data_IF_044123187752
#
_entry.id   IF_044123187752
#
_cell.length_a   1.000
_cell.length_b   1.000
_cell.length_c   1.000
_cell.angle_alpha   90.00
_cell.angle_beta   90.00
_cell.angle_gamma   90.00
#
_symmetry.space_group_name_H-M   'P 1'
#
loop_
_entity.id
_entity.type
_entity.pdbx_description
1 polymer ?
#
# COMPACT_ATOMS: atom_id res chain seq x y z
N UNK A 1 13.09 17.78 -10.94
CA UNK A 1 11.96 16.97 -11.31
C UNK A 1 11.11 17.17 -9.75
N UNK A 2 9.82 17.57 -9.69
CA UNK A 2 9.01 17.62 -8.18
C UNK A 2 8.16 16.06 -8.04
N UNK A 3 8.15 15.14 -7.44
CA UNK A 3 8.33 13.76 -6.98
C UNK A 3 7.05 14.14 -5.88
N UNK A 4 5.53 13.60 -6.55
CA UNK A 4 4.58 13.71 -5.63
C UNK A 4 4.16 12.18 -4.96
N UNK A 5 4.01 12.24 -3.85
CA UNK A 5 4.04 11.21 -2.81
C UNK A 5 3.54 11.48 -1.48
N UNK A 6 3.24 10.70 -0.36
CA UNK A 6 2.59 11.19 0.66
C UNK A 6 3.74 11.04 1.36
N UNK A 7 3.99 12.32 2.25
CA UNK A 7 5.17 11.97 3.80
C UNK A 7 4.84 11.92 4.67
N UNK A 8 4.91 11.23 5.38
CA UNK A 8 4.49 10.45 6.77
C UNK A 8 5.99 11.21 7.98
N UNK A 9 5.67 11.93 8.99
CA UNK A 9 6.48 12.61 9.78
C UNK A 9 7.42 11.15 11.10
N UNK A 10 6.75 10.31 10.68
CA UNK A 10 7.32 8.94 11.20
C UNK A 10 7.76 8.37 9.97
N UNK A 11 8.07 8.21 9.25
CA UNK A 11 8.22 7.55 7.90
C UNK A 11 6.81 6.67 7.15
N UNK A 12 6.84 6.17 6.43
CA UNK A 12 5.93 5.52 5.61
C UNK A 12 6.78 4.61 4.35
N UNK A 13 7.06 3.12 4.68
CA UNK A 13 7.58 2.71 3.60
C UNK A 13 7.60 2.60 2.31
N UNK A 14 6.37 2.26 2.10
CA UNK A 14 5.54 2.22 0.66
C UNK A 14 6.04 3.80 0.20
N UNK A 15 5.62 4.87 0.24
CA UNK A 15 5.55 6.01 0.05
C UNK A 15 7.48 6.46 -0.04
N UNK A 16 7.59 6.58 0.92
CA UNK A 16 9.28 6.78 0.94
C UNK A 16 10.29 6.04 -0.11
N UNK A 17 10.04 4.61 -0.50
CA UNK A 17 10.18 4.14 -2.11
C UNK A 17 10.82 5.05 -2.75
N UNK A 18 9.90 6.27 -3.41
CA UNK A 18 10.25 7.46 -4.10
C UNK A 18 11.61 8.01 -4.23
N UNK A 19 11.92 8.03 -2.92
CA UNK A 19 13.46 8.92 -2.46
C UNK A 19 14.34 7.84 -2.73
N UNK A 20 14.16 6.69 -2.77
CA UNK A 20 15.08 5.34 -3.12
C UNK A 20 15.09 5.29 -4.56
N UNK A 21 13.78 4.55 -5.15
CA UNK A 21 13.68 4.38 -6.54
C UNK A 21 13.90 5.12 -7.56
N UNK A 22 13.59 6.31 -7.55
CA UNK A 22 13.84 7.41 -8.70
C UNK A 22 15.16 7.99 -9.20
N UNK A 23 15.74 8.07 -7.84
CA UNK A 23 17.30 8.58 -8.41
C UNK A 23 18.38 7.59 -8.69
N UNK A 24 17.88 6.68 -8.84
CA UNK A 24 18.31 5.27 -10.00
C UNK A 24 18.40 4.93 -10.91
N UNK A 25 16.88 5.83 -11.15
CA UNK A 25 16.56 5.14 -12.98
C UNK A 25 16.24 6.20 -13.58
N UNK A 26 16.01 7.97 -13.63
CA UNK A 26 17.01 9.09 -14.01
C UNK A 26 17.61 9.38 -13.66
N UNK A 27 17.91 10.26 -15.05
CA UNK A 27 19.44 10.67 -14.93
C UNK A 27 19.31 12.10 -14.31
N UNK A 28 20.81 12.67 -13.41
CA UNK A 28 20.56 13.67 -12.72
C UNK A 28 19.99 15.13 -13.02
N UNK A 29 20.26 15.59 -14.63
CA UNK A 29 19.56 16.68 -15.20
C UNK A 29 17.79 16.53 -15.32
N UNK A 30 17.03 15.37 -15.24
CA UNK A 30 16.14 15.59 -15.47
C UNK A 30 15.39 15.46 -13.66
N UNK A 31 16.22 14.77 -12.76
CA UNK A 31 16.01 15.00 -11.41
C UNK A 31 16.25 16.53 -10.79
N UNK A 32 16.80 16.90 -11.80
CA UNK A 32 16.99 18.45 -11.14
C UNK A 32 16.14 19.18 -12.08
N UNK A 33 15.20 19.21 -12.54
CA UNK A 33 14.67 19.90 -13.91
C UNK A 33 12.84 20.51 -12.89
N UNK A 34 12.78 21.48 -12.41
CA UNK A 34 12.14 22.20 -11.91
C UNK A 34 10.53 21.64 -12.52
N UNK A 35 10.50 21.70 -14.22
CA UNK A 35 9.55 21.99 -14.97
C UNK A 35 8.68 19.62 -15.36
N UNK A 36 9.33 19.37 -15.00
CA UNK A 36 9.18 17.84 -14.70
C UNK A 36 8.11 17.66 -13.39
N UNK A 37 7.07 16.89 -13.62
CA UNK A 37 6.47 16.27 -12.09
C UNK A 37 6.27 14.88 -12.23
N UNK A 38 6.86 14.28 -11.11
CA UNK A 38 6.55 12.43 -11.33
C UNK A 38 5.22 12.14 -9.91
N UNK A 39 4.21 11.87 -10.66
CA UNK A 39 3.43 11.09 -9.60
C UNK A 39 3.68 9.65 -9.50
N UNK A 40 4.89 9.29 -8.57
CA UNK A 40 5.30 7.92 -8.42
C UNK A 40 4.94 7.00 -7.88
N UNK A 41 5.27 6.00 -6.68
CA UNK A 41 4.97 5.35 -6.14
C UNK A 41 3.69 5.77 -4.80
N UNK A 42 2.65 4.85 -4.76
CA UNK A 42 1.36 5.16 -3.91
C UNK A 42 0.16 5.44 -4.26
N UNK A 43 -0.71 5.82 -3.78
CA UNK A 43 -2.11 6.36 -4.08
C UNK A 43 -2.55 8.03 -3.99
N UNK A 44 -1.73 8.34 -4.64
CA UNK A 44 -1.41 9.64 -4.97
C UNK A 44 -2.50 10.24 -6.13
N UNK A 45 -2.66 9.14 -6.99
CA UNK A 45 -3.75 9.69 -8.14
C UNK A 45 -4.74 10.49 -7.67
N UNK A 46 -5.76 11.44 -7.32
CA UNK A 46 -6.00 11.94 -6.12
C UNK A 46 -6.34 13.77 -6.39
N UNK A 47 -7.69 14.00 -7.04
CA UNK A 47 -7.97 15.47 -7.45
C UNK A 47 -7.39 16.16 -6.19
N UNK A 48 -7.37 16.13 -4.99
CA UNK A 48 -6.81 16.81 -3.62
C UNK A 48 -5.48 17.05 -4.20
N UNK A 49 -4.35 15.86 -4.28
CA UNK A 49 -3.26 15.93 -3.83
C UNK A 49 -2.56 16.69 -5.39
N UNK A 50 -3.58 16.52 -6.75
CA UNK A 50 -3.05 16.67 -8.14
C UNK A 50 -3.89 18.41 -8.92
N UNK A 51 -4.61 18.87 -8.00
CA UNK A 51 -5.03 20.08 -8.06
C UNK A 51 -4.05 20.97 -8.56
N UNK A 52 -2.93 21.13 -7.85
CA UNK A 52 -1.86 22.09 -7.90
C UNK A 52 -1.29 22.28 -9.75
N UNK A 53 -1.27 20.70 -10.37
CA UNK A 53 -0.80 20.21 -11.44
C UNK A 53 -1.60 20.74 -12.68
N UNK A 54 -3.07 20.64 -12.25
CA UNK A 54 -3.96 20.99 -13.28
C UNK A 54 -3.75 22.25 -14.19
N UNK A 55 -3.80 22.00 -15.42
CA UNK A 55 -3.91 23.36 -16.61
C UNK A 55 -2.08 23.82 -16.79
N UNK A 56 -1.43 23.02 -15.33
CA UNK A 56 0.30 23.61 -15.89
C UNK A 56 0.58 23.09 -17.15
N UNK A 57 1.53 23.98 -17.10
CA UNK A 57 2.65 23.80 -18.28
C UNK A 57 3.59 22.63 -17.81
N UNK A 58 3.98 22.71 -16.98
CA UNK A 58 4.71 21.37 -16.35
C UNK A 58 4.44 19.63 -17.13
N UNK A 59 5.28 19.55 -17.22
CA UNK A 59 5.72 18.00 -17.82
C UNK A 59 4.79 16.81 -16.57
N UNK A 60 3.73 16.79 -16.49
CA UNK A 60 3.26 15.59 -16.21
C UNK A 60 2.94 14.25 -16.13
N UNK A 61 3.94 13.79 -15.75
CA UNK A 61 4.35 12.22 -15.83
C UNK A 61 3.86 11.10 -14.46
N UNK A 62 2.92 10.14 -14.97
CA UNK A 62 2.16 9.20 -14.04
C UNK A 62 2.66 7.51 -14.48
N UNK A 63 3.25 6.93 -13.45
CA UNK A 63 4.00 6.07 -13.35
C UNK A 63 3.61 5.33 -11.68
N UNK A 64 3.10 4.49 -12.41
CA UNK A 64 2.47 2.75 -11.72
C UNK A 64 2.21 3.73 -10.20
N UNK A 65 1.62 4.81 -10.18
CA UNK A 65 0.78 5.41 -8.80
C UNK A 65 -0.49 4.73 -9.24
N UNK A 66 -1.38 4.66 -8.10
CA UNK A 66 -3.05 4.39 -8.10
C UNK A 66 -3.61 5.29 -7.41
N UNK A 67 -4.94 4.93 -7.52
CA UNK A 67 -6.20 5.54 -7.08
C UNK A 67 -6.51 5.23 -5.85
N UNK A 68 -6.96 5.61 -4.45
CA UNK A 68 -7.76 5.14 -3.24
C UNK A 68 -8.09 5.99 -2.42
N UNK A 69 -7.48 7.14 -2.00
CA UNK A 69 -7.90 8.17 -0.76
C UNK A 69 -8.66 9.30 -1.56
N UNK A 70 -9.52 8.85 -2.45
CA UNK A 70 -9.99 10.07 -3.22
C UNK A 70 -10.06 9.59 -4.81
N UNK A 71 -10.81 10.14 -5.99
CA UNK A 71 -11.22 10.36 -7.04
C UNK A 71 -10.02 10.96 -7.76
N UNK A 72 -9.24 10.13 -9.04
CA UNK A 72 -8.68 10.98 -9.81
C UNK A 72 -9.10 12.61 -10.40
N UNK A 73 -7.85 13.30 -10.37
CA UNK A 73 -8.79 14.74 -11.59
C UNK A 73 -9.75 14.40 -12.98
N UNK A 74 -10.48 15.21 -13.15
CA UNK A 74 -11.29 14.88 -14.12
C UNK A 74 -10.55 15.08 -15.72
N UNK A 75 -9.76 16.23 -15.29
CA UNK A 75 -8.93 16.71 -16.81
C UNK A 75 -7.76 16.22 -16.57
N UNK A 76 -7.39 15.52 -16.69
CA UNK A 76 -5.72 14.71 -17.00
C UNK A 76 -5.04 15.09 -18.67
N UNK A 77 -5.76 15.81 -19.25
CA UNK A 77 -5.15 15.80 -20.69
C UNK A 77 -3.73 16.90 -20.97
N UNK A 78 -3.07 16.51 -21.48
CA UNK A 78 -1.50 17.11 -21.46
C UNK A 78 -0.66 16.41 -20.26
N UNK A 79 -1.11 15.27 -19.92
CA UNK A 79 -0.19 14.46 -18.91
C UNK A 79 0.29 13.09 -19.29
N UNK A 80 1.50 12.82 -19.01
CA UNK A 80 1.74 11.50 -19.88
C UNK A 80 1.61 10.24 -18.70
N UNK A 81 0.65 10.05 -19.10
CA UNK A 81 0.12 8.84 -18.15
C UNK A 81 0.71 7.22 -18.88
N UNK A 82 1.99 6.66 -18.57
CA UNK A 82 2.79 6.19 -19.20
C UNK A 82 3.05 4.27 -18.19
N UNK A 83 2.13 4.27 -16.95
CA UNK A 83 1.47 3.08 -16.44
C UNK A 83 1.05 3.55 -15.20
N UNK A 84 -0.71 2.97 -14.75
CA UNK A 84 -0.75 2.85 -12.88
C UNK A 84 -0.80 1.60 -12.46
N UNK A 85 -0.74 1.83 -10.76
CA UNK A 85 -0.84 0.89 -10.47
C UNK A 85 -1.67 -0.39 -10.47
N UNK A 86 -2.69 -0.73 -11.40
CA UNK A 86 -4.04 -2.24 -11.92
C UNK A 86 -4.84 -1.55 -12.50
N UNK A 87 -5.05 -2.52 -13.01
CA UNK A 87 -6.62 -2.47 -14.22
C UNK A 87 -7.92 -1.18 -13.03
N UNK A 88 -7.78 -1.25 -11.91
CA UNK A 88 -8.85 -0.62 -11.54
C UNK A 88 -8.85 0.63 -11.31
N UNK A 89 -7.46 1.20 -11.27
CA UNK A 89 -7.17 2.65 -11.13
C UNK A 89 -6.92 2.77 -12.78
N UNK A 90 -6.86 2.36 -13.60
CA UNK A 90 -6.87 2.30 -14.89
C UNK A 90 -8.15 2.45 -15.62
N UNK A 91 -8.93 2.07 -14.97
CA UNK A 91 -10.86 1.97 -15.20
C UNK A 91 -11.09 3.52 -14.85
N UNK A 92 -10.82 3.69 -13.62
CA UNK A 92 -11.27 5.05 -13.16
C UNK A 92 -11.03 6.18 -13.94
N UNK A 93 -9.66 5.93 -14.43
CA UNK A 93 -9.45 7.21 -15.26
C UNK A 93 -9.97 6.87 -17.15
N UNK A 94 -10.41 6.15 -17.18
CA UNK A 94 -10.62 5.55 -18.54
C UNK A 94 -10.13 5.18 -19.29
N UNK A 95 -8.38 5.11 -18.66
CA UNK A 95 -7.29 4.44 -20.06
C UNK A 95 -7.24 2.72 -19.33
N UNK A 96 -7.39 1.97 -20.03
CA UNK A 96 -7.46 0.71 -19.82
C UNK A 96 -6.11 0.31 -20.33
N UNK A 97 -5.51 0.99 -21.21
CA UNK A 97 -4.19 0.12 -21.76
C UNK A 97 -3.08 1.12 -20.82
N UNK A 98 -3.32 2.00 -19.83
CA UNK A 98 -1.84 2.41 -18.63
C UNK A 98 -2.29 1.20 -17.49
N UNK A 99 -2.92 0.45 -17.46
CA UNK A 99 -2.97 -0.66 -16.59
C UNK A 99 -1.52 -1.29 -16.39
N UNK A 100 -1.06 -1.05 -15.79
CA UNK A 100 0.58 -1.68 -15.69
C UNK A 100 0.66 -2.24 -14.05
N UNK A 101 1.41 -1.76 -13.15
CA UNK A 101 1.53 -2.43 -12.13
C UNK A 101 2.08 -1.44 -11.18
N UNK A 102 2.20 -1.73 -9.86
CA UNK A 102 3.12 -0.30 -8.56
C UNK A 102 4.53 -0.51 -8.70
N UNK A 103 5.00 1.09 -9.07
CA UNK A 103 6.36 1.50 -9.43
C UNK A 103 7.25 0.75 -8.77
N UNK A 104 7.30 0.05 -7.71
CA UNK A 104 8.13 -0.44 -6.65
C UNK A 104 8.62 -1.99 -6.93
N UNK A 105 7.88 -2.66 -8.27
CA UNK A 105 8.35 -3.61 -8.80
C UNK A 105 9.73 -3.38 -9.59
N UNK A 106 9.76 -1.83 -9.92
CA UNK A 106 11.08 -1.67 -10.19
C UNK A 106 12.78 -1.89 -9.63
N UNK A 107 12.38 -2.10 -8.01
CA UNK A 107 13.52 -2.41 -6.98
C UNK A 107 14.09 -3.84 -7.94
N UNK A 108 13.35 -4.83 -8.45
CA UNK A 108 13.61 -6.12 -9.24
C UNK A 108 15.27 -5.65 -9.98
N UNK A 109 14.66 -4.26 -10.92
CA UNK A 109 15.88 -3.90 -11.47
C UNK A 109 17.19 -3.37 -10.99
N UNK A 110 17.48 -3.12 -9.62
CA UNK A 110 17.97 -2.20 -8.59
C UNK A 110 18.85 -3.16 -7.93
N UNK A 111 19.62 -3.73 -8.16
CA UNK A 111 20.39 -4.91 -7.08
C UNK A 111 21.42 -3.88 -6.64
N UNK A 112 21.50 -3.25 -6.53
CA UNK A 112 22.82 -1.79 -5.75
C UNK A 112 21.76 -1.39 -4.88
N UNK A 113 20.58 -1.35 -4.96
CA UNK A 113 19.45 -0.80 -3.80
C UNK A 113 19.32 -2.05 -2.24
N UNK A 114 18.94 -2.88 -3.13
CA UNK A 114 18.66 -4.27 -2.22
C UNK A 114 18.61 -5.42 -3.47
N UNK A 115 19.59 -6.90 -2.81
CA UNK A 115 19.61 -8.03 -3.64
C UNK A 115 19.30 -8.98 -2.01
N UNK A 116 18.73 -9.97 -2.58
CA UNK A 116 18.30 -11.21 -1.86
C UNK A 116 19.84 -11.69 -1.24
N UNK A 117 19.68 -12.21 0.27
CA UNK A 117 20.85 -13.17 0.61
C UNK A 117 20.61 -14.64 0.01
N UNK A 118 21.82 -15.16 -0.48
CA UNK A 118 21.44 -16.38 -0.42
C UNK A 118 21.04 -17.03 0.45
N UNK A 119 21.23 -17.06 1.79
CA UNK A 119 20.61 -18.12 2.65
C UNK A 119 19.40 -16.90 3.39
N UNK A 120 18.37 -17.15 3.17
CA UNK A 120 16.88 -16.50 4.06
C UNK A 120 16.35 -17.65 4.95
N UNK A 121 16.27 -17.13 6.22
CA UNK A 121 15.97 -17.90 7.00
C UNK A 121 14.28 -17.15 8.04
N UNK A 122 14.17 -15.41 7.49
CA UNK A 122 13.94 -15.07 8.31
C UNK A 122 12.09 -15.39 8.05
N UNK A 123 11.42 -15.69 8.68
CA UNK A 123 9.69 -14.79 8.75
C UNK A 123 9.73 -13.51 8.83
N UNK A 124 9.01 -12.20 8.48
CA UNK A 124 9.37 -11.06 8.84
C UNK A 124 7.28 -10.98 8.92
N UNK A 125 6.82 -10.63 9.84
CA UNK A 125 5.66 -9.51 10.21
C UNK A 125 5.75 -8.16 10.08
N UNK A 126 5.11 -7.46 9.20
CA UNK A 126 4.66 -5.99 8.87
C UNK A 126 3.12 -5.58 9.09
N UNK A 127 2.83 -4.91 10.07
CA UNK A 127 1.54 -4.35 10.40
C UNK A 127 1.57 -3.28 8.96
N UNK A 128 0.31 -2.60 9.08
CA UNK A 128 -0.06 -1.81 8.81
C UNK A 128 0.11 -0.56 9.61
N UNK A 129 0.93 0.46 9.04
CA UNK A 129 1.10 2.10 10.10
C UNK A 129 0.17 2.43 10.96
N UNK A 130 -1.32 2.33 10.67
CA UNK A 130 -2.36 1.80 11.28
C UNK A 130 -2.86 1.22 12.35
N UNK A 131 -2.42 0.07 12.55
CA UNK A 131 -2.53 -0.96 13.36
C UNK A 131 -1.35 -1.23 14.56
N UNK A 132 -0.55 0.09 14.54
CA UNK A 132 0.62 -0.08 15.46
C UNK A 132 0.66 0.82 16.76
N UNK A 133 -0.90 0.54 17.39
CA UNK A 133 -1.37 1.22 17.92
C UNK A 133 -1.46 0.66 19.43
N UNK A 134 -2.34 -0.42 19.79
CA UNK A 134 -1.79 -0.55 21.41
C UNK A 134 -1.45 -2.32 21.67
N UNK A 135 -1.78 -3.22 20.37
CA UNK A 135 -1.08 -4.27 20.38
C UNK A 135 -0.14 -4.54 20.44
N UNK A 136 0.59 -5.69 21.02
CA UNK A 136 2.36 -5.53 21.36
C UNK A 136 2.89 -6.60 20.19
N UNK A 137 2.68 -5.96 19.19
CA UNK A 137 2.92 -6.57 18.08
C UNK A 137 4.29 -7.12 17.66
N UNK A 138 5.40 -6.83 18.45
CA UNK A 138 6.44 -6.66 18.39
C UNK A 138 6.88 -8.23 19.29
N UNK A 139 7.02 -8.06 20.49
CA UNK A 139 6.79 -9.22 21.49
C UNK A 139 5.98 -10.86 20.65
N UNK A 140 4.79 -10.62 20.55
CA UNK A 140 3.88 -11.63 19.77
C UNK A 140 4.57 -11.75 18.91
N UNK A 141 4.83 -11.72 17.84
CA UNK A 141 5.43 -12.43 16.55
C UNK A 141 6.94 -12.11 16.73
N UNK A 142 7.48 -11.48 18.01
CA UNK A 142 9.23 -12.71 18.08
C UNK A 142 8.74 -13.58 18.90
N UNK A 143 7.72 -13.89 19.94
CA UNK A 143 7.79 -15.44 20.47
C UNK A 143 7.06 -16.19 19.39
N UNK A 144 6.67 -16.19 17.93
CA UNK A 144 6.24 -16.90 17.34
C UNK A 144 7.68 -17.42 16.29
N UNK A 145 9.11 -16.88 16.96
CA UNK A 145 10.12 -17.11 15.78
C UNK A 145 9.87 -16.08 14.45
N UNK A 146 8.98 -14.91 14.37
CA UNK A 146 9.11 -13.74 13.37
C UNK A 146 10.03 -12.81 13.51
N UNK A 147 10.14 -12.26 12.51
CA UNK A 147 11.57 -10.57 13.00
C UNK A 147 10.09 -9.68 12.93
N UNK A 148 9.71 -8.59 13.73
CA UNK A 148 9.05 -7.54 13.82
C UNK A 148 9.73 -6.33 12.72
N UNK A 149 8.91 -6.17 11.26
CA UNK A 149 9.05 -5.18 10.77
C UNK A 149 8.29 -3.99 10.75
N UNK A 150 8.52 -2.47 11.28
CA UNK A 150 7.51 -1.88 11.02
C UNK A 150 7.76 -0.75 10.39
N UNK A 151 6.56 -0.44 9.32
CA UNK A 151 6.75 0.40 8.41
C UNK A 151 7.39 1.88 8.41
N UNK A 152 7.11 2.19 9.91
CA UNK A 152 7.97 3.47 10.07
C UNK A 152 9.29 3.43 10.54
N UNK A 153 10.34 2.85 9.93
CA UNK A 153 11.85 2.30 9.62
C UNK A 153 12.25 3.06 8.66
N UNK A 154 13.24 3.49 8.36
CA UNK A 154 14.09 4.25 7.26
C UNK A 154 14.30 3.11 6.21
N UNK A 155 13.91 3.43 4.72
CA UNK A 155 13.77 2.39 3.61
C UNK A 155 14.59 1.43 3.94
N UNK A 156 16.03 1.36 3.99
CA UNK A 156 17.05 1.08 3.37
C UNK A 156 17.45 -0.23 4.77
N UNK A 157 16.69 0.06 5.86
CA UNK A 157 16.77 -1.09 6.85
C UNK A 157 15.45 -2.22 6.72
N UNK A 158 14.37 -1.46 6.15
CA UNK A 158 13.66 -2.41 5.51
C UNK A 158 13.73 -3.09 4.65
N UNK A 159 14.29 -2.68 3.66
CA UNK A 159 14.77 -3.88 2.23
C UNK A 159 16.27 -4.63 2.87
N UNK A 160 16.90 -4.31 3.85
CA UNK A 160 17.66 -5.27 3.94
C UNK A 160 17.47 -6.18 5.25
N UNK A 161 15.90 -5.60 5.91
CA UNK A 161 15.27 -7.23 6.40
C UNK A 161 14.96 -7.96 5.45
N UNK A 162 14.49 -7.43 4.38
CA UNK A 162 13.63 -8.33 3.58
C UNK A 162 14.20 -9.07 2.37
N UNK A 163 15.62 -8.18 2.33
CA UNK A 163 16.82 -9.57 1.91
C UNK A 163 16.79 -10.13 2.52
N UNK A 164 16.68 -10.93 4.01
CA UNK A 164 16.83 -11.89 4.13
C UNK A 164 15.83 -12.80 4.96
N UNK A 165 14.88 -12.14 3.78
CA UNK A 165 13.39 -13.13 4.34
C UNK A 165 12.65 -14.71 3.55
N UNK A 166 12.24 -15.34 4.30
CA UNK A 166 11.75 -16.40 3.41
C UNK A 166 10.43 -16.26 3.17
N UNK A 167 9.83 -15.80 3.94
CA UNK A 167 8.65 -15.41 3.86
C UNK A 167 8.14 -14.11 4.30
N UNK A 168 7.37 -12.86 3.99
CA UNK A 168 6.33 -11.63 4.69
C UNK A 168 5.24 -12.26 5.32
N UNK A 169 4.69 -12.04 6.22
CA UNK A 169 3.33 -12.12 6.76
C UNK A 169 2.70 -10.57 7.18
N UNK A 170 2.15 -10.59 5.98
CA UNK A 170 2.08 -8.41 6.05
C UNK A 170 0.29 -7.78 5.62
N UNK A 171 -0.11 -6.59 6.54
CA UNK A 171 -0.87 -5.94 6.41
C UNK A 171 -0.70 -4.79 5.62
N UNK A 172 0.49 -4.08 5.78
CA UNK A 172 0.93 -3.17 4.78
C UNK A 172 0.83 -3.85 3.42
N UNK A 173 0.56 -3.26 2.67
CA UNK A 173 0.71 -3.59 0.77
C UNK A 173 1.90 -3.25 0.43
N UNK A 174 2.53 -2.15 0.78
CA UNK A 174 4.18 -2.14 -0.29
C UNK A 174 4.78 -3.30 0.62
N UNK A 175 4.80 -3.98 1.76
CA UNK A 175 5.42 -5.34 2.52
C UNK A 175 5.20 -6.27 1.57
N UNK A 176 3.82 -6.31 1.23
CA UNK A 176 3.26 -7.11 -0.07
C UNK A 176 4.40 -6.72 -1.70
N UNK A 177 4.11 -5.72 -1.69
CA UNK A 177 4.67 -5.53 -3.18
C UNK A 177 6.11 -5.37 -3.51
N UNK A 178 6.76 -5.43 -2.32
CA UNK A 178 8.48 -5.44 -2.22
C UNK A 178 8.53 -7.47 -1.93
N UNK A 179 8.18 -8.04 -0.71
CA UNK A 179 8.08 -9.10 -1.15
C UNK A 179 7.74 -9.64 -2.35
N UNK A 180 6.82 -9.87 -3.27
CA UNK A 180 6.43 -10.45 -4.76
C UNK A 180 7.68 -9.81 -5.32
N UNK A 181 8.30 -8.23 -5.22
CA UNK A 181 9.22 -7.98 -6.14
C UNK A 181 10.53 -8.45 -6.30
N UNK A 182 11.25 -9.22 -4.63
CA UNK A 182 11.98 -9.99 -4.30
C UNK A 182 11.50 -10.80 -4.56
N UNK A 183 10.69 -11.90 -4.80
CA UNK A 183 10.22 -13.06 -5.45
C UNK A 183 10.29 -14.29 -3.81
N UNK A 184 9.66 -12.94 -2.80
CA UNK A 184 9.23 -13.51 -1.34
C UNK A 184 8.05 -14.23 -1.34
N UNK A 185 7.94 -15.21 -1.09
CA UNK A 185 6.29 -15.58 -0.58
C UNK A 185 5.71 -14.77 0.33
N UNK A 186 4.77 -14.62 0.25
CA UNK A 186 4.01 -13.61 1.42
C UNK A 186 2.46 -13.96 2.09
N UNK A 187 2.05 -13.42 2.61
CA UNK A 187 0.75 -13.47 3.30
C UNK A 187 0.18 -12.35 3.73
N UNK A 188 -0.72 -11.81 2.91
CA UNK A 188 -1.99 -10.60 3.20
C UNK A 188 -2.62 -10.87 4.60
N UNK A 189 -2.45 -9.65 5.10
CA UNK A 189 -3.38 -10.01 6.64
C UNK A 189 -4.29 -8.68 6.60
N UNK A 190 -5.30 -9.04 7.04
CA UNK A 190 -6.41 -8.15 7.72
C UNK A 190 -6.73 -8.18 9.18
N UNK A 191 -6.09 -6.80 9.82
CA UNK A 191 -6.16 -6.72 11.56
C UNK A 191 -6.96 -5.81 11.32
N UNK A 192 -6.84 -4.53 11.06
CA UNK A 192 -8.14 -3.40 10.91
C UNK A 192 -8.97 -3.25 9.62
N UNK A 193 -10.23 -2.81 10.20
CA UNK A 193 -11.28 -2.22 9.00
C UNK A 193 -10.68 -1.28 8.01
N UNK A 194 -9.46 -0.55 8.87
CA UNK A 194 -9.23 0.44 7.65
C UNK A 194 -8.35 0.50 6.72
N UNK A 195 -7.85 -1.06 6.17
CA UNK A 195 -7.59 -1.43 5.33
C UNK A 195 -8.33 -0.96 4.10
N UNK A 196 -7.70 -0.85 3.56
CA UNK A 196 -8.12 -0.20 1.85
C UNK A 196 -7.93 -1.22 0.89
N UNK A 197 -8.82 -1.73 0.31
CA UNK A 197 -9.10 -3.27 -0.51
C UNK A 197 -9.09 -2.51 -1.85
N UNK A 198 -9.81 -1.59 -2.19
CA UNK A 198 -9.60 -1.05 -3.72
C UNK A 198 -7.89 -1.23 -4.44
N UNK A 199 -6.98 -0.59 -3.18
CA UNK A 199 -5.64 -0.82 -3.53
C UNK A 199 -5.29 -2.11 -3.56
N UNK A 200 -5.56 -2.73 -2.68
CA UNK A 200 -4.95 -4.19 -2.58
C UNK A 200 -5.38 -5.11 -4.16
N UNK A 201 -7.05 -4.99 -3.88
CA UNK A 201 -7.28 -5.94 -5.74
C UNK A 201 -6.39 -5.46 -6.99
N UNK A 202 -6.66 -3.85 -6.81
CA UNK A 202 -5.95 -3.27 -7.82
C UNK A 202 -4.75 -3.68 -8.44
N UNK A 203 -3.94 -3.83 -7.18
CA UNK A 203 -2.63 -3.93 -7.29
C UNK A 203 -2.01 -5.80 -7.85
N UNK A 204 -3.23 -6.64 -7.17
CA UNK A 204 -3.37 -7.96 -7.19
C UNK A 204 -3.33 -8.09 -8.89
N UNK A 205 -4.95 -7.57 -9.12
CA UNK A 205 -5.37 -7.89 -10.24
C UNK A 205 -4.40 -7.56 -11.62
N UNK A 206 -3.27 -6.85 -11.41
CA UNK A 206 -1.96 -6.69 -12.25
C UNK A 206 -1.40 -7.38 -12.87
N UNK A 207 -0.97 -8.45 -11.58
CA UNK A 207 -0.45 -9.50 -11.65
C UNK A 207 -1.25 -11.05 -11.80
N UNK A 208 -2.36 -10.82 -11.58
CA UNK A 208 -3.10 -12.23 -12.19
C UNK A 208 -3.50 -12.48 -10.49
N UNK A 209 -3.49 -12.27 -9.78
CA UNK A 209 -3.62 -12.71 -8.04
C UNK A 209 -4.81 -12.21 -7.36
N UNK A 210 -5.78 -12.97 -7.05
CA UNK A 210 -6.92 -13.09 -6.27
C UNK A 210 -6.70 -12.32 -5.02
N UNK A 211 -6.72 -11.38 -4.43
CA UNK A 211 -6.70 -10.97 -3.15
C UNK A 211 -7.66 -11.07 -2.37
N UNK A 212 -7.32 -11.82 -1.16
CA UNK A 212 -7.88 -12.69 0.13
C UNK A 212 -7.36 -12.84 1.15
N UNK A 213 -7.42 -12.01 2.07
CA UNK A 213 -6.36 -11.46 3.12
C UNK A 213 -7.42 -12.44 4.45
N UNK A 214 -5.90 -13.27 5.37
CA UNK A 214 -6.47 -14.03 6.43
C UNK A 214 -7.07 -12.34 7.23
N UNK A 215 -7.97 -12.69 8.03
CA UNK A 215 -8.29 -11.77 9.34
C UNK A 215 -7.85 -12.41 10.37
N UNK A 216 -7.31 -11.38 11.05
CA UNK A 216 -6.31 -11.10 12.25
C UNK A 216 -7.27 -10.52 13.27
N UNK A 217 -8.03 -11.28 14.45
CA UNK A 217 -8.71 -10.34 15.68
C UNK A 217 -7.62 -9.62 16.28
N UNK A 218 -8.04 -8.84 16.39
CA UNK A 218 -7.85 -7.58 17.65
C UNK A 218 -6.53 -8.10 18.51
N UNK A 219 -5.42 -7.35 18.68
CA UNK A 219 -4.64 -7.77 19.64
C UNK A 219 -5.14 -7.40 21.33
N UNK A 220 -5.86 -6.62 21.33
CA UNK A 220 -6.25 -5.76 22.78
C UNK A 220 -7.85 -5.59 22.66
N UNK A 221 -8.16 -5.19 24.38
CA UNK A 221 -9.30 -4.83 24.02
C UNK A 221 -9.90 -3.00 23.66
N UNK A 222 -8.63 -2.75 23.50
CA UNK A 222 -8.66 -1.09 23.15
C UNK A 222 -8.65 -1.25 21.84
N UNK A 223 -8.04 -2.05 21.11
CA UNK A 223 -8.27 -2.18 19.52
C UNK A 223 -9.71 -2.69 19.20
N UNK A 224 -9.90 -3.50 19.99
CA UNK A 224 -11.20 -4.36 19.47
C UNK A 224 -12.27 -3.06 19.54
N UNK A 225 -12.38 -2.96 20.56
CA UNK A 225 -13.32 -1.16 20.31
C UNK A 225 -13.33 -0.34 19.35
N UNK A 226 -11.91 -0.26 19.06
CA UNK A 226 -11.76 1.12 18.12
C UNK A 226 -12.10 0.46 16.71
N UNK A 227 -11.75 -0.87 16.35
CA UNK A 227 -12.18 -1.38 15.14
C UNK A 227 -13.86 -1.92 15.14
N UNK A 228 -14.68 -2.09 16.57
CA UNK A 228 -15.68 -2.17 16.32
C UNK A 228 -16.30 -0.59 16.03
N UNK A 229 -16.14 0.63 16.82
CA UNK A 229 -16.59 1.74 16.17
C UNK A 229 -16.41 1.98 14.44
N UNK A 230 -15.12 1.51 14.37
CA UNK A 230 -14.66 1.99 12.51
C UNK A 230 -15.61 0.98 12.19
N UNK A 231 -15.82 -0.43 12.36
CA UNK A 231 -16.81 -0.59 11.19
C UNK A 231 -18.39 -0.49 11.20
N UNK A 232 -19.08 -0.10 12.67
CA UNK A 232 -20.14 0.82 12.53
C UNK A 232 -20.09 1.90 11.87
N UNK A 233 -19.11 2.64 12.01
CA UNK A 233 -18.75 4.13 10.99
C UNK A 233 -18.96 3.40 9.47
N UNK A 234 -17.71 2.42 8.94
CA UNK A 234 -17.79 2.72 7.58
C UNK A 234 -19.27 2.08 7.06
N UNK A 235 -20.13 1.23 7.82
CA UNK A 235 -21.73 0.79 7.80
C UNK A 235 -22.52 1.73 7.56
N UNK A 236 -22.19 2.95 8.11
CA UNK A 236 -23.31 3.91 7.90
C UNK A 236 -23.17 4.38 6.96
N UNK A 237 -21.76 4.55 6.56
CA UNK A 237 -21.23 5.07 5.09
C UNK A 237 -21.86 4.61 3.71
N UNK A 238 -22.40 3.72 3.80
CA UNK A 238 -22.69 2.43 2.78
C UNK A 238 -21.44 2.00 2.49
N UNK A 239 -20.46 1.69 3.18
CA UNK A 239 -18.74 0.54 3.10
C UNK A 239 -18.83 -0.44 4.18
N UNK A 240 -19.35 -1.63 2.72
CA UNK A 240 -19.15 -2.91 3.74
C UNK A 240 -17.82 -3.78 3.36
N UNK A 241 -16.81 -3.18 2.43
CA UNK A 241 -15.55 -3.48 2.33
C UNK A 241 -16.15 -4.95 1.07
N UNK A 242 -15.38 -5.29 1.18
CA UNK A 242 -15.07 -6.46 -0.51
C UNK A 242 -16.19 -6.74 -1.55
N UNK A 243 -17.46 -6.66 -0.40
CA UNK A 243 -18.58 -6.54 -1.78
C UNK A 243 -19.05 -5.52 -2.32
N UNK A 244 -18.32 -4.38 -2.14
CA UNK A 244 -18.18 -3.11 -2.99
C UNK A 244 -18.28 -2.93 -3.88
N UNK A 245 -16.90 -3.53 -4.56
CA UNK A 245 -16.09 -3.58 -5.64
C UNK A 245 -16.51 -5.01 -6.14
N UNK A 246 -16.95 -4.99 -7.55
CA UNK A 246 -17.99 -6.15 -8.54
C UNK A 246 -16.70 -6.10 -8.89
N UNK A 247 -16.75 -7.68 -9.48
CA UNK A 247 -15.02 -7.92 -10.25
C UNK A 247 -15.10 -6.88 -11.49
N UNK A 248 -15.92 -6.90 -12.33
CA UNK A 248 -16.24 -6.20 -13.79
C UNK A 248 -17.05 -4.73 -13.53
N UNK A 249 -16.72 -4.17 -12.58
CA UNK A 249 -16.99 -3.05 -12.38
C UNK A 249 -16.88 -1.70 -13.26
N UNK A 250 -17.43 -1.40 -13.74
CA UNK A 250 -17.41 -0.09 -14.41
C UNK A 250 -16.95 0.76 -13.93
N UNK A 251 -16.15 2.29 -14.85
CA UNK A 251 -15.68 3.34 -14.09
C UNK A 251 -16.65 3.98 -13.05
N UNK A 252 -17.91 4.22 -13.78
CA UNK A 252 -18.69 4.81 -12.61
C UNK A 252 -19.00 3.96 -11.53
N UNK A 253 -19.03 2.46 -11.23
CA UNK A 253 -18.94 1.95 -10.08
C UNK A 253 -18.30 2.54 -9.12
N UNK A 254 -16.90 2.14 -9.64
CA UNK A 254 -15.40 2.32 -9.22
C UNK A 254 -15.42 3.93 -8.52
N UNK A 255 -15.78 5.06 -9.29
CA UNK A 255 -15.55 6.39 -9.09
C UNK A 255 -16.62 6.62 -7.50
N UNK A 256 -18.50 6.08 -8.23
CA UNK A 256 -18.75 6.37 -6.33
C UNK A 256 -18.60 5.80 -5.53
N UNK A 257 -17.74 4.30 -5.69
CA UNK A 257 -17.44 3.86 -4.50
C UNK A 257 -16.28 4.31 -3.95
N UNK A 258 -15.35 5.00 -4.95
CA UNK A 258 -14.33 6.30 -4.06
C UNK A 258 -14.70 7.43 -3.31
N UNK A 259 -16.16 8.30 -4.37
CA UNK A 259 -16.91 8.81 -3.36
C UNK A 259 -17.16 8.65 -2.09
N UNK A 260 -17.42 7.86 -2.18
CA UNK A 260 -18.71 7.45 -1.04
C UNK A 260 -18.17 7.33 0.01
N UNK A 261 -16.55 6.47 -0.47
CA UNK A 261 -15.35 5.96 0.99
C UNK A 261 -14.68 7.15 1.54
N UNK A 262 -14.53 8.34 0.25
CA UNK A 262 -13.66 9.19 0.82
C UNK A 262 -14.17 10.61 0.61
N UNK A 263 -15.57 10.93 0.68
CA UNK A 263 -16.30 12.38 1.15
C UNK A 263 -15.60 13.00 2.22
N UNK A 264 -16.01 13.89 2.50
CA UNK A 264 -15.65 15.18 3.23
C UNK A 264 -16.08 14.54 4.51
N UNK A 265 -17.53 14.02 4.68
CA UNK A 265 -18.08 13.69 5.74
C UNK A 265 -17.72 12.63 6.64
N UNK A 266 -16.87 11.80 5.67
CA UNK A 266 -16.09 10.56 6.44
C UNK A 266 -14.46 10.96 6.83
N UNK A 267 -14.05 11.75 6.15
CA UNK A 267 -12.87 12.51 6.31
C UNK A 267 -12.50 13.02 8.05
N UNK A 268 -13.49 13.56 8.48
CA UNK A 268 -13.93 14.31 9.73
C UNK A 268 -13.63 13.10 11.03
N UNK A 269 -13.99 11.94 10.58
CA UNK A 269 -14.10 10.51 11.58
C UNK A 269 -12.65 10.49 11.93
N UNK A 270 -11.38 10.77 11.46
CA UNK A 270 -10.22 10.00 11.30
C UNK A 270 -9.29 10.47 12.23
N UNK A 271 -9.18 11.51 13.32
CA UNK A 271 -8.29 11.78 14.08
C UNK A 271 -8.59 12.60 15.55
N UNK A 272 -9.76 13.66 15.54
CA UNK A 272 -9.50 14.13 16.70
C UNK A 272 -10.10 13.80 17.91
N UNK A 273 -11.61 13.30 17.63
CA UNK A 273 -12.49 13.35 18.56
C UNK A 273 -12.27 11.82 19.51
N UNK A 274 -11.61 10.75 19.70
CA UNK A 274 -11.03 9.70 20.30
C UNK A 274 -10.44 9.45 21.53
N UNK A 275 -9.47 10.53 21.62
CA UNK A 275 -8.20 10.34 22.39
C UNK A 275 -8.77 11.12 23.86
N UNK A 276 -9.78 11.66 24.02
CA UNK A 276 -10.04 12.36 25.54
C UNK A 276 -10.98 11.29 26.34
N UNK A 277 -11.66 11.43 25.82
CA UNK A 277 -12.90 9.87 26.57
C UNK A 277 -12.37 8.93 26.59
N UNK A 278 -11.64 8.19 26.11
CA UNK A 278 -11.16 6.37 26.19
C UNK A 278 -9.99 6.61 27.35
N UNK A 279 -9.74 7.19 27.37
CA UNK A 279 -8.46 7.44 28.85
C UNK A 279 -8.96 6.78 30.38
N UNK A 280 -9.70 7.30 30.80
CA UNK A 280 -10.60 6.74 31.86
C UNK A 280 -11.04 5.53 31.77
N UNK A 281 -11.26 4.92 30.61
CA UNK A 281 -12.03 3.55 30.43
C UNK A 281 -11.28 2.77 30.18
N UNK A 282 -10.04 2.86 29.55
CA UNK A 282 -8.68 1.60 29.50
C UNK A 282 -7.76 0.57 30.37
N UNK A 283 -8.13 1.23 31.82
CA UNK A 283 -7.48 0.37 32.65
C UNK A 283 -8.43 -0.93 33.12
N UNK A 284 -9.46 -1.29 33.37
CA UNK A 284 -10.30 -1.88 33.34
C UNK A 284 -10.54 -3.25 32.12
N UNK A 285 -10.73 -2.76 31.09
CA UNK A 285 -10.51 -3.49 29.76
C UNK A 285 -8.95 -4.02 29.32
N UNK A 286 -7.86 -3.10 29.92
CA UNK A 286 -6.04 -4.55 29.92
C UNK A 286 -6.88 -5.81 30.84
N UNK A 287 -7.57 -6.08 31.60
CA UNK A 287 -7.98 -7.15 32.35
C UNK A 287 -8.12 -8.25 30.97
N UNK A 288 -8.64 -8.27 30.19
CA UNK A 288 -8.99 -8.67 28.98
C UNK A 288 -7.89 -9.28 27.86
N UNK A 289 -6.90 -7.92 28.15
CA UNK A 289 -6.21 -8.30 26.92
C UNK A 289 -4.92 -9.55 26.73
N UNK A 290 -4.80 -10.43 27.71
CA UNK A 290 -4.35 -11.85 27.68
C UNK A 290 -5.18 -12.70 26.89
N UNK A 291 -6.21 -12.54 26.51
CA UNK A 291 -7.36 -13.13 25.99
C UNK A 291 -7.58 -13.29 24.19
N UNK A 292 -7.05 -11.65 24.14
CA UNK A 292 -7.11 -11.05 22.78
C UNK A 292 -5.67 -11.39 22.14
N UNK A 293 -4.24 -10.83 23.24
CA UNK A 293 -3.46 -11.42 22.59
C UNK A 293 -3.36 -13.02 21.79
N UNK A 294 -3.55 -13.68 23.23
CA UNK A 294 -3.48 -15.31 22.55
C UNK A 294 -4.60 -15.40 21.16
N UNK A 295 -5.52 -14.66 21.10
CA UNK A 295 -6.80 -15.20 19.72
C UNK A 295 -5.45 -14.78 18.96
N UNK A 296 -5.39 -13.13 18.69
CA UNK A 296 -4.52 -12.47 17.56
C UNK A 296 -3.42 -13.47 17.51
N UNK A 297 -2.29 -14.23 17.99
CA UNK A 297 -1.10 -14.80 18.28
C UNK A 297 -1.50 -16.01 17.27
N UNK A 298 -2.16 -16.69 17.68
CA UNK A 298 -2.95 -18.02 17.33
C UNK A 298 -3.06 -18.18 15.58
N UNK A 299 -4.15 -17.23 15.64
CA UNK A 299 -4.56 -16.15 13.75
C UNK A 299 -3.20 -16.35 13.41
N UNK A 300 -2.38 -15.84 13.65
CA UNK A 300 -1.27 -15.20 12.74
C UNK A 300 -0.29 -16.24 12.85
N UNK A 301 0.12 -17.42 13.77
CA UNK A 301 0.96 -18.51 13.63
C UNK A 301 0.28 -19.94 12.99
N UNK A 302 -0.90 -19.47 12.59
CA UNK A 302 -1.86 -20.22 11.45
C UNK A 302 -2.28 -19.95 10.22
N UNK A 303 -1.98 -18.49 10.20
CA UNK A 303 -1.65 -17.37 8.61
C UNK A 303 -0.28 -17.56 8.58
N UNK A 304 0.74 -17.78 9.41
CA UNK A 304 2.38 -17.86 8.56
C UNK A 304 1.96 -19.57 8.38
N UNK A 305 1.61 -20.80 8.52
CA UNK A 305 1.95 -21.85 8.56
C UNK A 305 0.95 -22.22 7.07
N UNK A 306 0.05 -21.33 6.32
CA UNK A 306 -1.46 -21.34 5.56
C UNK A 306 -0.71 -21.27 3.68
N UNK A 307 -1.90 -21.09 3.29
CA UNK A 307 -1.05 -20.63 2.10
C UNK A 307 -0.75 -19.36 1.73
N UNK A 308 0.55 -19.20 0.73
CA UNK A 308 0.97 -17.94 0.54
C UNK A 308 0.72 -17.40 -0.83
N UNK A 309 1.24 -16.22 -1.56
CA UNK A 309 0.82 -15.45 -2.51
C UNK A 309 2.67 -15.63 -2.80
N UNK A 310 2.85 -15.86 -4.36
CA UNK A 310 3.40 -14.87 -5.33
C UNK A 310 3.21 -15.15 -6.71
N UNK A 311 2.98 -14.36 -7.42
CA UNK A 311 2.50 -13.91 -8.46
C UNK A 311 3.60 -14.75 -9.65
N UNK A 312 3.10 -15.17 -10.69
CA UNK A 312 3.46 -16.15 -11.37
C UNK A 312 4.77 -15.10 -12.17
N UNK A 313 5.79 -16.27 -12.74
CA UNK A 313 7.35 -15.31 -13.18
C UNK A 313 7.22 -14.70 -14.37
N UNK A 314 6.25 -15.15 -15.23
CA UNK A 314 5.86 -14.75 -16.41
C UNK A 314 4.83 -13.93 -16.24
N UNK A 315 4.12 -13.48 -15.58
CA UNK A 315 2.96 -12.26 -15.16
C UNK A 315 4.62 -11.21 -14.30
N UNK A 316 5.14 -11.34 -13.78
CA UNK A 316 6.10 -10.87 -12.97
C UNK A 316 6.81 -10.24 -13.67
N UNK A 317 7.48 -10.81 -14.87
CA UNK A 317 8.25 -10.68 -15.51
C UNK A 317 8.04 -9.33 -16.66
N UNK A 318 6.51 -9.93 -17.23
CA UNK A 318 5.74 -8.82 -18.26
C UNK A 318 5.71 -7.43 -17.28
N UNK A 319 5.29 -7.72 -16.58
CA UNK A 319 4.89 -6.12 -15.83
C UNK A 319 6.20 -5.57 -15.46
N UNK A 320 7.01 -6.10 -15.09
CA UNK A 320 8.36 -5.64 -14.87
C UNK A 320 9.17 -4.86 -15.51
N UNK A 321 9.13 -5.61 -17.27
CA UNK A 321 9.50 -4.93 -18.67
C UNK A 321 8.75 -3.60 -19.04
N UNK A 322 7.22 -3.84 -19.04
CA UNK A 322 6.30 -2.69 -19.36
C UNK A 322 6.75 -1.72 -18.41
N UNK A 323 6.69 -1.70 -16.80
CA UNK A 323 7.58 -0.63 -16.53
C UNK A 323 9.06 -0.46 -16.73
N UNK A 324 9.45 -1.03 -16.71
CA UNK A 324 11.19 -0.89 -17.84
C UNK A 324 10.72 0.07 -18.93
N UNK A 325 10.03 -0.31 -19.86
CA UNK A 325 9.56 0.49 -21.05
C UNK A 325 9.03 2.07 -20.59
N UNK A 326 8.06 2.05 -19.87
CA UNK A 326 7.52 3.18 -19.49
C UNK A 326 8.57 4.07 -18.45
N UNK A 327 9.55 3.81 -18.00
CA UNK A 327 10.66 4.65 -17.42
C UNK A 327 11.54 5.00 -18.81
N UNK A 328 11.68 4.36 -19.93
CA UNK A 328 12.63 4.88 -20.88
C UNK A 328 11.97 5.88 -21.87
N UNK A 329 10.41 5.60 -22.06
CA UNK A 329 9.56 7.02 -22.41
C UNK A 329 9.24 7.87 -21.38
N UNK A 330 9.46 7.88 -20.48
CA UNK A 330 9.32 8.96 -19.32
C UNK A 330 10.98 9.71 -19.71
N UNK A 331 11.86 9.43 -19.80
CA UNK A 331 13.74 9.86 -20.10
C UNK A 331 13.06 10.10 -21.31
N UNK A 332 12.80 9.78 -22.21
CA UNK A 332 12.77 10.54 -24.33
C UNK A 332 11.70 11.69 -23.91
N UNK A 333 10.68 11.79 -23.03
CA UNK A 333 10.19 12.98 -22.55
C UNK A 333 11.01 14.53 -22.15
N UNK A 334 12.09 14.27 -21.52
CA UNK A 334 12.76 14.90 -20.86
C UNK A 334 13.58 15.50 -21.89
N UNK A 335 14.09 14.85 -22.98
CA UNK A 335 15.21 15.47 -24.09
C UNK A 335 14.11 16.31 -25.07
#
# INVERSE_FOLDING_TARGET
>A
MEIVYYKDPKHNFGDDLNEVVWPQLFPAEMLDDPDIVLVGIGSVLTQQQLAPFAGTRRKVIVLGSGTSYGVPPQDMSGWHVLGVRGPLTAAVIERPEAAATDSAILLAALPQVVQRAEEAGKVLFMPHHRSIFSTPWRQMVEDLGMTYVTPQQPVRDILAQFAQARLVVTEAMHGAIVADTLRIPWVPLRISPAIEEFKWRDWCLSLGLTYAPVSIPAGTASDRDRFGHMRKLLLRTGVRGEADIPENAEAATLRAYLERRFSSANSELNFARQRRLVRLLRWPMRLADPLYTRGARLALASAAKGPCYLSRDADFARRLVQMQEAVEAAKRLAT
#
